data_IF_347329441114
#
_entry.id   IF_347329441114
#
_cell.length_a   1.000
_cell.length_b   1.000
_cell.length_c   1.000
_cell.angle_alpha   90.00
_cell.angle_beta   90.00
_cell.angle_gamma   90.00
#
_symmetry.space_group_name_H-M   'P 1'
#
loop_
_entity.id
_entity.type
_entity.pdbx_description
1 polymer ?
#
# COMPACT_ATOMS: atom_id res chain seq x y z
N UNK A 1 10.57 -8.86 9.01
CA UNK A 1 9.66 -7.58 8.62
C UNK A 1 9.18 -7.89 6.78
N UNK A 2 8.42 -7.48 6.16
CA UNK A 2 8.75 -7.72 4.56
C UNK A 2 9.53 -6.81 3.70
N UNK A 3 9.45 -7.19 3.02
CA UNK A 3 10.28 -5.97 2.08
C UNK A 3 10.14 -5.43 1.62
N UNK A 4 10.46 -4.22 1.72
CA UNK A 4 10.41 -3.02 1.14
C UNK A 4 9.02 -2.28 2.08
N UNK A 5 9.45 -2.10 3.32
CA UNK A 5 8.22 -1.99 4.30
C UNK A 5 8.62 -0.15 4.64
N UNK A 6 7.50 0.60 4.33
CA UNK A 6 7.90 2.21 4.55
C UNK A 6 6.53 2.88 5.49
N UNK A 7 7.06 3.33 6.34
CA UNK A 7 5.46 4.28 6.42
C UNK A 7 5.47 5.48 5.81
N UNK A 8 4.23 5.91 5.58
CA UNK A 8 3.90 6.84 3.88
C UNK A 8 3.55 7.86 4.99
N UNK A 9 2.52 7.43 6.11
CA UNK A 9 1.92 8.32 7.35
C UNK A 9 2.09 7.41 8.70
N UNK A 10 3.20 7.72 9.16
CA UNK A 10 3.07 7.22 10.69
C UNK A 10 2.31 7.09 11.38
N UNK A 11 2.29 5.51 12.12
CA UNK A 11 1.41 5.37 12.57
C UNK A 11 -0.16 4.82 12.24
N UNK A 12 0.08 5.33 10.23
CA UNK A 12 -1.43 4.96 10.02
C UNK A 12 -1.38 4.30 8.74
N UNK A 13 -0.60 4.56 7.44
CA UNK A 13 -0.70 3.99 6.68
C UNK A 13 0.71 3.68 5.84
N UNK A 14 0.90 2.13 6.06
CA UNK A 14 2.23 1.68 5.24
C UNK A 14 1.91 0.98 4.50
N UNK A 15 3.70 0.70 3.43
CA UNK A 15 3.24 0.11 2.77
C UNK A 15 4.66 -1.27 2.54
N UNK A 16 4.46 -2.08 1.80
CA UNK A 16 5.32 -2.78 1.72
C UNK A 16 5.17 -3.66 0.00
N UNK A 17 6.47 -5.02 -0.46
CA UNK A 17 5.99 -5.73 -0.97
C UNK A 17 4.84 -6.75 -0.29
N UNK A 18 4.71 -8.09 -1.26
CA UNK A 18 3.32 -8.88 -0.50
C UNK A 18 4.04 -9.49 0.43
N UNK A 19 3.35 -9.51 1.16
CA UNK A 19 3.80 -10.35 2.71
C UNK A 19 3.49 -12.11 2.36
N UNK A 20 5.17 -12.77 3.09
CA UNK A 20 5.52 -14.28 2.65
C UNK A 20 6.61 -13.58 1.47
N UNK A 21 6.27 -12.85 0.78
CA UNK A 21 7.03 -12.97 -0.71
C UNK A 21 6.35 -13.23 -1.62
N UNK A 22 7.37 -13.55 -2.77
CA UNK A 22 6.70 -13.88 -4.42
C UNK A 22 7.05 -15.35 -4.07
N UNK A 23 8.18 -16.10 -3.51
CA UNK A 23 8.44 -17.25 -3.53
C UNK A 23 7.56 -18.19 -3.53
N UNK A 24 8.38 -19.75 -3.71
CA UNK A 24 6.88 -20.76 -4.09
C UNK A 24 7.64 -21.60 -2.90
N UNK A 25 8.88 -21.26 -1.88
CA UNK A 25 8.79 -22.02 -0.89
C UNK A 25 9.34 -21.44 0.40
N UNK A 26 9.28 -22.05 1.32
CA UNK A 26 8.73 -21.06 2.78
C UNK A 26 7.96 -19.94 3.48
N UNK A 27 7.16 -20.17 2.59
CA UNK A 27 6.36 -18.59 2.25
C UNK A 27 5.02 -19.09 3.54
N UNK A 28 4.94 -19.96 4.06
CA UNK A 28 4.14 -20.09 5.53
C UNK A 28 4.87 -19.68 6.50
N UNK A 29 5.76 -20.04 6.88
CA UNK A 29 6.83 -19.65 7.81
C UNK A 29 7.28 -18.09 7.87
N UNK A 30 7.69 -17.62 6.76
CA UNK A 30 7.71 -16.07 6.10
C UNK A 30 6.55 -15.59 6.92
N UNK A 31 5.77 -15.78 6.04
CA UNK A 31 4.17 -15.06 6.32
C UNK A 31 3.98 -14.89 7.41
N UNK A 32 3.85 -16.13 8.26
CA UNK A 32 3.54 -15.89 9.97
C UNK A 32 4.89 -15.12 10.69
N UNK A 33 5.75 -15.04 10.40
CA UNK A 33 6.98 -13.95 10.90
C UNK A 33 6.44 -12.43 10.51
N UNK A 34 6.35 -12.37 9.11
CA UNK A 34 6.41 -11.04 8.77
C UNK A 34 4.70 -10.57 9.30
N UNK A 35 3.82 -11.13 9.52
CA UNK A 35 2.57 -11.04 10.16
C UNK A 35 2.61 -10.21 11.67
N UNK A 36 3.48 -12.05 12.30
CA UNK A 36 4.04 -10.72 13.85
C UNK A 36 4.49 -9.59 13.93
N UNK A 37 5.48 -9.26 12.83
CA UNK A 37 6.13 -8.17 13.13
C UNK A 37 4.86 -7.11 12.50
N UNK A 38 4.54 -7.16 11.47
CA UNK A 38 3.24 -6.10 11.29
C UNK A 38 2.71 -5.70 12.75
N UNK A 39 1.94 -7.08 13.33
CA UNK A 39 1.04 -6.62 14.25
C UNK A 39 2.10 -5.74 15.78
N UNK A 40 3.42 -6.03 15.74
CA UNK A 40 4.23 -5.57 16.50
C UNK A 40 4.49 -3.59 16.14
N UNK A 41 4.17 -3.63 15.25
CA UNK A 41 4.15 -2.05 14.70
C UNK A 41 2.99 -1.61 15.03
N UNK A 42 1.92 -2.10 15.21
CA UNK A 42 0.50 -1.72 15.43
C UNK A 42 -0.14 -1.78 14.03
N UNK A 43 -0.10 -2.38 13.32
CA UNK A 43 -0.78 -2.35 11.46
C UNK A 43 -1.81 -3.72 12.23
N UNK A 44 -3.28 -3.03 11.60
CA UNK A 44 -4.05 -3.82 11.86
C UNK A 44 -5.08 -4.45 10.92
N UNK A 45 -4.62 -3.97 9.73
CA UNK A 45 -5.21 -3.63 8.20
C UNK A 45 -4.32 -4.40 6.96
N UNK A 46 -5.26 -4.90 5.71
CA UNK A 46 -3.96 -5.38 4.93
C UNK A 46 -5.12 -4.56 3.94
N UNK A 47 -4.27 -3.96 3.04
CA UNK A 47 -5.19 -3.34 1.82
C UNK A 47 -4.23 -3.61 0.26
N UNK A 48 -4.97 -5.05 0.02
CA UNK A 48 -4.20 -5.97 -0.99
C UNK A 48 -4.64 -4.89 -2.29
N UNK A 49 -3.37 -5.27 -3.39
CA UNK A 49 -3.45 -4.07 -4.74
C UNK A 49 -3.01 -6.02 -5.62
N UNK A 50 -2.83 -6.57 -4.99
CA UNK A 50 -2.43 -8.19 -5.49
C UNK A 50 -3.95 -8.52 -6.53
N UNK A 51 -3.34 -9.42 -7.63
CA UNK A 51 -4.72 -10.08 -8.48
C UNK A 51 -5.28 -10.77 -7.86
N UNK A 52 -4.71 -11.83 -6.96
CA UNK A 52 -5.14 -13.06 -5.98
C UNK A 52 -5.71 -12.68 -4.91
N UNK A 53 -6.30 -13.26 -4.60
CA UNK A 53 -7.11 -13.14 -3.25
C UNK A 53 -6.52 -14.34 -2.39
N UNK A 54 -5.37 -14.72 -2.54
CA UNK A 54 -5.03 -16.10 -1.82
C UNK A 54 -4.80 -16.56 -0.88
N UNK A 55 -4.27 -14.74 0.06
CA UNK A 55 -3.74 -14.73 1.39
C UNK A 55 -4.49 -13.95 2.38
N UNK A 56 -5.92 -13.56 1.61
CA UNK A 56 -7.05 -12.65 2.51
C UNK A 56 -7.34 -13.66 3.38
N UNK A 57 -7.69 -14.78 3.23
CA UNK A 57 -8.55 -15.59 4.75
C UNK A 57 -7.40 -16.07 5.40
N UNK A 58 -6.37 -15.67 5.18
CA UNK A 58 -4.87 -16.30 6.28
C UNK A 58 -4.80 -14.98 6.86
N UNK A 59 -5.41 -13.80 6.29
CA UNK A 59 -5.10 -12.07 7.27
C UNK A 59 -6.22 -12.36 8.33
N UNK A 60 -7.13 -12.48 7.49
CA UNK A 60 -8.56 -12.44 8.70
C UNK A 60 -8.34 -12.90 9.90
N UNK A 61 -8.33 -14.41 9.43
CA UNK A 61 -7.98 -15.18 10.54
C UNK A 61 -7.26 -14.99 11.71
N UNK A 62 -6.25 -14.21 11.53
CA UNK A 62 -5.02 -13.82 12.74
C UNK A 62 -5.36 -12.50 12.66
N UNK A 63 -6.80 -12.19 12.49
CA UNK A 63 -7.63 -10.86 13.05
C UNK A 63 -6.89 -9.58 12.12
N UNK A 64 -6.62 -9.43 11.03
CA UNK A 64 -6.73 -8.10 10.27
C UNK A 64 -7.65 -7.90 9.24
N UNK A 65 -8.17 -6.40 9.38
CA UNK A 65 -9.19 -6.44 8.58
C UNK A 65 -8.59 -6.28 6.98
N UNK A 66 -9.14 -6.89 5.94
CA UNK A 66 -8.60 -6.86 4.80
C UNK A 66 -9.49 -6.12 3.56
N UNK A 67 -8.84 -5.72 2.72
CA UNK A 67 -9.58 -4.72 1.82
C UNK A 67 -8.92 -5.51 0.56
N UNK A 68 -9.58 -5.65 -0.71
CA UNK A 68 -8.96 -6.07 -2.08
C UNK A 68 -9.50 -5.02 -3.28
N UNK A 69 -8.08 -4.75 -3.86
CA UNK A 69 -8.70 -3.74 -4.72
C UNK A 69 -7.30 -4.40 -6.00
N UNK A 70 -8.08 -5.05 -6.45
CA UNK A 70 -6.73 -6.43 -7.70
C UNK A 70 -6.41 -4.60 -8.63
N UNK A 71 -5.02 -4.07 -8.73
CA UNK A 71 -4.68 -3.64 -9.54
C UNK A 71 -4.53 -3.57 -11.28
N UNK A 72 -4.79 -5.08 -11.41
CA UNK A 72 -4.72 -5.70 -12.86
C UNK A 72 -3.03 -5.19 -13.58
N UNK A 73 -3.17 -5.09 -14.80
CA UNK A 73 -1.43 -4.59 -15.46
C UNK A 73 -2.34 -3.07 -16.44
N UNK A 74 -3.23 -3.16 -16.46
CA UNK A 74 -3.91 -1.80 -17.11
C UNK A 74 -4.84 -1.10 -15.95
N UNK A 75 -3.62 -0.37 -15.34
CA UNK A 75 -3.60 0.76 -14.38
C UNK A 75 -4.31 2.00 -15.06
N UNK A 76 -5.65 2.76 -14.73
CA UNK A 76 -6.14 4.02 -15.08
C UNK A 76 -6.09 4.84 -14.22
N UNK A 77 -6.17 5.85 -14.12
CA UNK A 77 -6.43 7.17 -13.39
C UNK A 77 -7.81 6.70 -13.08
N UNK A 78 -8.70 6.26 -13.70
CA UNK A 78 -10.13 5.74 -13.27
C UNK A 78 -10.23 4.87 -12.05
N UNK A 79 -9.41 3.73 -12.43
CA UNK A 79 -9.01 2.71 -11.29
C UNK A 79 -8.64 3.08 -9.84
N UNK A 80 -7.40 3.84 -10.38
CA UNK A 80 -6.54 4.55 -9.12
C UNK A 80 -7.64 5.52 -8.09
N UNK A 81 -9.04 6.05 -8.76
CA UNK A 81 -9.78 7.04 -7.96
C UNK A 81 -10.62 6.13 -7.27
N UNK A 82 -10.51 5.13 -7.72
CA UNK A 82 -11.33 4.11 -6.57
C UNK A 82 -10.55 3.93 -5.68
N UNK A 83 -9.12 3.43 -5.79
CA UNK A 83 -8.40 2.54 -4.95
C UNK A 83 -8.40 3.95 -3.42
N UNK A 84 -8.18 5.63 -4.28
CA UNK A 84 -8.05 6.85 -2.68
C UNK A 84 -9.26 6.58 -2.20
N UNK A 85 -10.47 6.82 -2.94
CA UNK A 85 -11.58 6.56 -2.27
C UNK A 85 -11.80 5.56 -1.31
N UNK A 86 -11.67 4.13 -1.21
CA UNK A 86 -11.15 3.09 -0.43
C UNK A 86 -10.52 3.17 0.70
N UNK A 87 -9.53 4.17 0.63
CA UNK A 87 -8.34 4.22 1.05
C UNK A 87 -8.65 4.90 2.35
N UNK A 88 -8.98 6.50 1.53
CA UNK A 88 -9.86 7.26 2.53
C UNK A 88 -10.90 7.27 3.47
N UNK A 89 -12.10 6.10 2.83
CA UNK A 89 -12.84 5.70 3.70
C UNK A 89 -12.07 4.87 4.78
N UNK A 90 -11.32 3.68 4.65
CA UNK A 90 -10.89 3.07 5.29
C UNK A 90 -10.22 3.71 6.68
N UNK A 91 -9.35 4.74 6.42
CA UNK A 91 -8.56 5.72 7.38
C UNK A 91 -9.46 6.45 8.10
N UNK A 92 -10.63 6.44 7.57
CA UNK A 92 -11.58 7.84 8.37
C UNK A 92 -11.94 7.07 10.11
N UNK A 93 -12.19 5.79 9.82
CA UNK A 93 -11.71 5.06 11.36
C UNK A 93 -10.11 5.39 12.07
N UNK A 94 -10.02 6.25 12.69
CA UNK A 94 -8.98 6.47 14.02
C UNK A 94 -8.10 4.96 14.28
N UNK A 95 -8.80 3.86 14.73
CA UNK A 95 -8.06 2.64 15.34
C UNK A 95 -7.60 2.13 13.33
N UNK A 96 -7.77 2.46 12.41
CA UNK A 96 -7.53 1.84 11.49
C UNK A 96 -5.67 1.93 11.03
N UNK A 97 -5.19 1.11 11.51
CA UNK A 97 -3.51 1.03 10.55
C UNK A 97 -3.39 0.34 9.38
N UNK A 98 -3.48 0.99 8.42
CA UNK A 98 -3.41 0.29 7.10
C UNK A 98 -2.16 0.05 6.44
N UNK A 99 -1.57 -1.33 6.36
CA UNK A 99 -0.56 -2.14 5.28
C UNK A 99 -0.76 -2.33 3.78
N UNK A 100 -1.07 -0.73 2.84
CA UNK A 100 -0.70 -1.82 1.74
C UNK A 100 0.38 -2.35 0.88
N UNK A 101 -0.35 -3.63 0.24
CA UNK A 101 0.65 -4.05 -0.12
C UNK A 101 0.62 -4.57 -1.94
N UNK A 102 1.48 -5.27 -2.59
CA UNK A 102 2.22 -5.38 -4.13
C UNK A 102 2.77 -5.99 -3.83
N UNK A 103 2.75 -6.85 -5.24
CA UNK A 103 4.03 -7.97 -5.15
C UNK A 103 5.46 -7.05 -5.48
N UNK A 104 5.55 -6.26 -5.99
CA UNK A 104 6.76 -5.42 -6.02
C UNK A 104 6.01 -3.61 -5.88
N UNK A 105 6.96 -2.57 -5.30
CA UNK A 105 6.74 -1.50 -5.07
C UNK A 105 7.51 -0.87 -6.40
N UNK A 106 7.24 -1.12 -7.46
CA UNK A 106 8.61 -0.87 -8.42
C UNK A 106 7.71 0.62 -9.31
N UNK A 107 6.46 0.69 -9.82
CA UNK A 107 6.59 1.37 -11.07
C UNK A 107 4.76 2.53 -10.29
N UNK A 108 4.20 1.33 -10.18
CA UNK A 108 2.26 2.16 -10.35
C UNK A 108 2.17 2.85 -8.70
N UNK A 109 2.89 1.49 -7.96
CA UNK A 109 2.55 1.87 -6.03
C UNK A 109 2.71 2.64 -5.67
N UNK A 110 3.86 3.71 -5.92
CA UNK A 110 4.58 5.04 -5.36
C UNK A 110 3.30 5.76 -6.22
N UNK A 111 3.18 6.22 -7.23
CA UNK A 111 1.95 7.42 -7.46
C UNK A 111 1.06 6.99 -6.93
N UNK A 112 0.26 6.13 -6.36
CA UNK A 112 -0.63 5.88 -5.78
C UNK A 112 -0.40 6.38 -4.61
N UNK A 113 0.70 5.75 -3.91
CA UNK A 113 0.62 6.93 -2.36
C UNK A 113 0.83 8.38 -2.83
N UNK A 114 1.84 8.66 -3.43
CA UNK A 114 1.90 10.17 -3.71
C UNK A 114 0.62 10.63 -3.77
N UNK A 115 -0.35 10.44 -4.85
CA UNK A 115 -1.65 10.78 -5.74
C UNK A 115 -2.89 11.00 -4.07
N UNK A 116 -2.65 9.85 -3.14
CA UNK A 116 -3.76 9.70 -2.28
C UNK A 116 -3.24 11.18 -1.52
N UNK A 117 -1.97 11.15 -1.21
CA UNK A 117 -1.70 12.30 -0.02
C UNK A 117 -2.47 13.45 -0.64
N UNK A 118 -2.53 13.79 -2.28
CA UNK A 118 -2.98 14.96 -2.79
C UNK A 118 -4.50 14.97 -2.75
N UNK A 119 -4.96 13.92 -3.25
CA UNK A 119 -6.40 13.25 -3.22
C UNK A 119 -7.05 13.44 -1.72
N UNK A 120 -6.39 13.17 -0.59
CA UNK A 120 -6.57 13.00 0.40
C UNK A 120 -7.05 14.39 1.04
N UNK A 121 -6.60 15.45 0.21
CA UNK A 121 -6.03 16.98 1.00
C UNK A 121 -5.03 17.25 2.08
N UNK A 122 -3.88 15.65 2.63
CA UNK A 122 -2.85 16.24 3.15
C UNK A 122 -1.46 16.93 2.87
N UNK A 123 -1.35 17.10 1.35
CA UNK A 123 -0.91 18.01 0.39
C UNK A 123 -1.35 18.57 -0.40
N UNK A 124 -1.12 19.80 -1.10
CA UNK A 124 -2.24 20.19 -2.09
C UNK A 124 -0.89 21.02 -3.01
N UNK A 125 0.26 20.55 -3.18
CA UNK A 125 1.71 20.51 -3.93
C UNK A 125 1.83 19.15 -4.85
N UNK A 126 1.49 18.46 -5.97
CA UNK A 126 2.35 17.61 -6.27
C UNK A 126 3.39 17.19 -6.64
N UNK A 127 3.70 18.65 -6.50
CA UNK A 127 5.60 18.27 -7.14
C UNK A 127 6.19 17.64 -5.58
N UNK A 128 5.66 18.26 -4.69
CA UNK A 128 6.25 18.09 -3.04
C UNK A 128 5.39 16.63 -2.85
N UNK A 129 4.36 15.97 -3.00
CA UNK A 129 3.73 15.16 -2.43
C UNK A 129 4.71 13.62 -3.23
N UNK A 130 5.10 13.68 -4.77
CA UNK A 130 6.23 13.30 -6.06
C UNK A 130 7.57 13.25 -4.68
N UNK A 131 8.25 14.65 -4.05
CA UNK A 131 9.35 14.66 -3.68
C UNK A 131 9.45 13.79 -2.06
N UNK A 132 8.39 13.91 -1.69
CA UNK A 132 8.20 12.96 -0.08
C UNK A 132 8.53 11.84 -0.74
N UNK A 133 7.62 11.47 -1.64
CA UNK A 133 7.65 9.34 -1.76
C UNK A 133 9.23 9.12 -2.32
N UNK A 134 9.28 10.10 -3.29
CA UNK A 134 11.28 9.61 -3.79
C UNK A 134 12.23 9.51 -2.51
N UNK A 135 11.93 10.53 -1.42
CA UNK A 135 12.71 10.70 -0.18
C UNK A 135 12.09 9.31 0.70
N UNK A 136 10.88 8.88 0.85
CA UNK A 136 10.82 7.94 2.03
C UNK A 136 11.10 6.22 0.83
N UNK A 137 10.81 6.17 0.06
CA UNK A 137 11.56 5.26 -0.80
C UNK A 137 12.72 4.88 -1.33
N UNK A 138 13.36 5.98 -1.30
CA UNK A 138 14.85 6.50 -1.93
C UNK A 138 14.94 6.45 -3.56
N UNK A 139 14.52 6.64 -4.08
CA UNK A 139 14.37 6.08 -5.46
C UNK A 139 13.08 7.08 -6.16
N UNK A 140 13.61 7.46 -7.70
CA UNK A 140 12.71 8.78 -8.25
C UNK A 140 11.55 7.58 -9.08
N UNK A 141 10.74 8.43 -8.95
CA UNK A 141 9.59 7.83 -9.26
C UNK A 141 9.38 7.89 -10.86
N UNK A 142 8.67 6.84 -11.63
CA UNK A 142 8.69 6.23 -12.79
C UNK A 142 7.89 7.34 -13.16
N UNK A 143 7.39 7.67 -14.58
CA UNK A 143 6.39 8.45 -15.25
C UNK A 143 5.68 7.99 -15.04
N UNK A 144 5.09 6.37 -14.84
CA UNK A 144 3.49 5.84 -14.95
C UNK A 144 3.12 6.39 -13.47
N UNK A 145 4.19 6.39 -12.63
CA UNK A 145 3.73 6.68 -11.03
C UNK A 145 3.46 8.09 -11.33
N UNK A 146 4.00 9.06 -12.10
CA UNK A 146 3.96 10.21 -12.09
C UNK A 146 2.59 10.72 -12.62
N UNK A 147 2.01 10.12 -13.82
CA UNK A 147 1.29 10.25 -14.42
C UNK A 147 -0.18 10.15 -13.39
N UNK A 148 -0.01 9.04 -12.07
CA UNK A 148 -0.90 9.30 -11.52
C UNK A 148 -1.44 9.69 -9.93
N UNK A 149 -0.69 10.51 -9.66
CA UNK A 149 -0.70 11.80 -9.20
C UNK A 149 -1.28 12.86 -9.46
N UNK A 150 -2.79 13.24 -9.24
CA UNK A 150 -4.24 14.44 -9.35
C UNK A 150 -2.88 15.10 -9.67
N UNK A 151 -3.61 16.40 -10.90
CA UNK A 151 -3.45 17.82 -11.08
C UNK A 151 -4.06 18.47 -10.37
N UNK A 152 -3.91 19.73 -9.87
CA UNK A 152 -4.96 20.48 -9.51
C UNK A 152 -5.28 21.77 -10.36
#
# INVERSE_FOLDING_TARGET
>A
KPNDFFWIIEGKLAVSECIGGGGLTARKIRREEEIQWLKSQGINSIFSLLDSDFNLKNYQEVGFRTYHFPLGENVSVESVDVIFEAIKEALSDKERKLLIHREYLDEEVPGILAGYLIYSKLLDDPIFARTILERILGKPLSPKAIALIPTL
#
